data_IF_656136272558
#
_entry.id   IF_656136272558
#
_cell.length_a   1.000
_cell.length_b   1.000
_cell.length_c   1.000
_cell.angle_alpha   90.00
_cell.angle_beta   90.00
_cell.angle_gamma   90.00
#
_symmetry.space_group_name_H-M   'P 1'
#
loop_
_entity.id
_entity.type
_entity.pdbx_description
1 polymer ?
#
# COMPACT_ATOMS: atom_id res chain seq x y z
N UNK A 1 13.92 -8.22 4.92
CA UNK A 1 12.52 -8.89 5.09
C UNK A 1 11.76 -8.84 3.83
N UNK A 2 11.06 -9.50 3.90
CA UNK A 2 9.80 -9.45 2.31
C UNK A 2 9.45 -8.33 2.72
N UNK A 3 9.18 -7.32 3.57
CA UNK A 3 8.45 -6.33 3.08
C UNK A 3 9.57 -5.41 2.21
N UNK A 4 11.22 -5.39 3.07
CA UNK A 4 12.11 -4.44 2.32
C UNK A 4 12.26 -4.74 0.99
N UNK A 5 11.79 -5.84 0.70
CA UNK A 5 11.98 -6.32 -0.79
C UNK A 5 10.55 -5.85 -1.67
N UNK A 6 9.36 -5.90 -0.78
CA UNK A 6 8.24 -5.09 -1.20
C UNK A 6 8.48 -3.90 -1.83
N UNK A 7 9.05 -3.03 -0.81
CA UNK A 7 9.64 -1.86 -0.42
C UNK A 7 10.39 -0.96 -1.71
N UNK A 8 11.85 -2.06 -1.71
CA UNK A 8 12.32 -1.74 -3.06
C UNK A 8 11.51 -1.90 -4.36
N UNK A 9 10.63 -2.95 -4.49
CA UNK A 9 9.86 -2.48 -6.04
C UNK A 9 9.68 -1.05 -6.06
N UNK A 10 8.89 -0.93 -5.26
CA UNK A 10 8.55 1.11 -5.27
C UNK A 10 9.70 1.81 -5.61
N UNK A 11 10.41 1.30 -4.85
CA UNK A 11 12.03 2.46 -5.13
C UNK A 11 12.50 2.04 -6.34
N UNK A 12 12.44 0.64 -7.13
CA UNK A 12 13.17 0.73 -7.95
C UNK A 12 12.32 1.12 -9.98
N UNK A 13 10.37 1.15 -9.29
CA UNK A 13 9.72 1.57 -10.25
C UNK A 13 9.66 3.04 -10.24
N UNK A 14 10.11 4.06 -8.91
CA UNK A 14 10.05 5.53 -8.96
C UNK A 14 10.92 5.79 -9.65
N UNK A 15 12.21 5.10 -9.33
CA UNK A 15 13.65 5.88 -10.26
C UNK A 15 13.73 5.58 -11.36
N UNK A 16 12.71 4.72 -11.90
CA UNK A 16 12.48 4.31 -13.59
C UNK A 16 11.68 5.62 -14.20
N UNK A 17 11.02 6.08 -13.25
CA UNK A 17 10.18 7.12 -13.81
C UNK A 17 10.99 8.70 -13.54
N UNK A 18 11.79 8.87 -13.24
CA UNK A 18 12.32 9.98 -12.62
C UNK A 18 12.01 10.78 -11.65
N UNK A 19 11.35 9.88 -10.81
CA UNK A 19 10.79 10.31 -9.39
C UNK A 19 11.72 10.02 -8.04
N UNK A 20 12.07 11.30 -7.12
CA UNK A 20 12.87 11.35 -6.43
C UNK A 20 12.55 10.37 -5.34
N UNK A 21 13.49 9.11 -5.24
CA UNK A 21 13.52 8.58 -3.90
C UNK A 21 14.41 9.64 -2.67
N UNK A 22 13.53 9.56 -1.68
CA UNK A 22 13.92 10.48 -0.34
C UNK A 22 14.58 9.23 1.00
N UNK A 23 14.27 8.42 0.83
CA UNK A 23 14.52 7.71 1.98
C UNK A 23 13.57 6.20 2.23
N UNK A 24 14.27 5.78 3.20
CA UNK A 24 13.49 4.53 3.97
C UNK A 24 13.07 4.98 5.42
N UNK A 25 11.43 4.78 5.37
CA UNK A 25 11.51 5.23 7.08
C UNK A 25 10.35 4.00 8.02
N UNK A 26 10.62 3.43 8.59
CA UNK A 26 9.80 2.60 9.62
C UNK A 26 8.69 3.04 9.90
N UNK A 27 7.27 2.52 9.60
CA UNK A 27 6.06 2.80 9.71
C UNK A 27 6.01 1.60 10.74
N UNK A 28 5.43 2.06 11.99
CA UNK A 28 5.33 1.27 13.15
C UNK A 28 4.12 0.25 12.40
N UNK A 29 4.10 -1.33 13.01
CA UNK A 29 3.60 -2.49 12.51
C UNK A 29 3.30 -2.79 10.87
N UNK A 30 3.62 -2.35 9.84
CA UNK A 30 3.33 -2.35 8.76
C UNK A 30 5.02 -2.64 8.01
N UNK A 31 6.31 -1.87 8.63
CA UNK A 31 7.54 -2.70 8.56
C UNK A 31 8.49 -0.99 8.13
N UNK A 32 9.00 -1.38 7.20
CA UNK A 32 9.44 -0.39 5.96
C UNK A 32 8.51 0.39 4.94
N UNK A 33 8.63 1.83 4.61
CA UNK A 33 7.71 2.22 3.59
C UNK A 33 8.90 2.80 2.87
N UNK A 34 8.90 2.93 1.46
CA UNK A 34 9.97 3.92 0.72
C UNK A 34 9.44 5.29 0.40
N UNK A 35 10.29 6.27 0.97
CA UNK A 35 9.61 7.68 0.68
C UNK A 35 10.04 8.56 -0.32
N UNK A 36 9.10 9.32 -1.19
CA UNK A 36 9.46 9.80 -2.57
C UNK A 36 8.64 11.02 -2.46
N UNK A 37 9.12 11.92 -3.39
CA UNK A 37 8.48 13.37 -3.29
C UNK A 37 7.62 13.71 -4.95
N UNK A 38 6.18 13.68 -4.29
CA UNK A 38 5.69 14.50 -5.52
C UNK A 38 4.89 13.22 -6.06
N UNK A 39 4.89 12.05 -5.55
CA UNK A 39 4.08 10.78 -6.18
C UNK A 39 2.82 11.17 -6.44
N UNK A 40 1.86 11.94 -5.37
CA UNK A 40 0.64 12.78 -5.68
C UNK A 40 0.67 13.88 -6.95
N UNK A 41 1.34 14.04 -7.31
CA UNK A 41 1.28 15.28 -8.77
C UNK A 41 1.74 14.75 -9.88
N UNK A 42 2.16 13.45 -9.92
CA UNK A 42 2.11 12.97 -11.12
C UNK A 42 0.62 12.34 -11.62
N UNK A 43 0.85 11.91 -12.82
CA UNK A 43 -0.08 10.84 -13.77
C UNK A 43 -0.92 9.91 -12.60
N UNK A 44 -2.24 9.89 -12.87
CA UNK A 44 -2.28 8.26 -12.30
C UNK A 44 -1.93 7.00 -12.71
N UNK A 45 -1.69 7.01 -13.84
CA UNK A 45 -0.81 6.02 -14.55
C UNK A 45 0.57 5.71 -13.99
N UNK A 46 0.94 6.69 -13.72
CA UNK A 46 2.61 6.83 -13.25
C UNK A 46 2.33 6.26 -11.64
N UNK A 47 1.10 6.53 -11.27
CA UNK A 47 1.21 6.45 -9.55
C UNK A 47 0.65 4.69 -9.45
N UNK A 48 0.24 4.54 -10.73
CA UNK A 48 -0.49 2.73 -10.57
C UNK A 48 0.98 1.80 -11.08
N UNK A 49 1.93 2.86 -11.41
CA UNK A 49 2.85 1.73 -12.32
C UNK A 49 4.57 1.75 -10.86
N UNK A 50 4.04 2.90 -10.33
CA UNK A 50 5.00 2.46 -8.87
C UNK A 50 4.17 2.03 -7.25
N UNK A 51 2.90 2.03 -7.57
CA UNK A 51 2.46 1.45 -6.76
C UNK A 51 1.98 -0.15 -6.67
N UNK A 52 2.01 -1.01 -8.12
CA UNK A 52 1.93 -2.21 -8.69
C UNK A 52 3.46 -2.89 -8.21
N UNK A 53 4.27 -2.16 -7.97
CA UNK A 53 5.63 -2.35 -8.41
C UNK A 53 5.95 -3.01 -6.83
N UNK A 54 5.56 -2.51 -6.01
CA UNK A 54 5.88 -3.54 -4.71
C UNK A 54 4.68 -4.28 -4.55
N UNK A 55 3.46 -4.72 -4.85
CA UNK A 55 3.01 -5.88 -4.81
C UNK A 55 3.71 -7.10 -5.74
N UNK A 56 3.92 -7.08 -6.83
CA UNK A 56 4.64 -7.84 -7.29
C UNK A 56 6.26 -7.97 -7.13
N UNK A 57 6.81 -7.16 -6.81
CA UNK A 57 7.85 -7.72 -6.50
C UNK A 57 7.97 -8.77 -4.91
N UNK A 58 6.99 -8.21 -3.95
CA UNK A 58 6.90 -8.52 -2.85
C UNK A 58 6.43 -10.05 -2.88
N UNK A 59 5.71 -10.07 -3.69
CA UNK A 59 4.43 -11.36 -4.13
C UNK A 59 5.57 -12.84 -4.74
N UNK A 60 6.34 -12.01 -5.62
CA UNK A 60 7.16 -13.18 -6.57
C UNK A 60 8.24 -13.63 -5.05
N UNK A 61 8.33 -11.89 -4.66
CA UNK A 61 9.66 -12.92 -3.47
C UNK A 61 8.37 -13.86 -1.97
N UNK A 62 7.91 -13.83 -1.83
CA UNK A 62 7.06 -14.48 -0.89
C UNK A 62 6.72 -15.91 -1.48
N UNK A 63 6.18 -15.99 -2.37
CA UNK A 63 6.12 -17.04 -3.63
C UNK A 63 7.25 -17.53 -3.94
N UNK A 64 8.62 -17.37 -3.46
CA UNK A 64 9.85 -18.03 -3.75
C UNK A 64 10.31 -18.51 -2.25
N UNK A 65 10.08 -17.41 -1.53
CA UNK A 65 10.08 -18.15 0.05
C UNK A 65 8.96 -19.62 0.35
N UNK A 66 7.96 -18.91 0.01
CA UNK A 66 6.95 -20.36 -0.07
C UNK A 66 7.08 -21.61 -0.44
N UNK A 67 7.71 -21.51 -2.08
CA UNK A 67 8.45 -22.64 -2.33
C UNK A 67 9.36 -23.69 -1.68
N UNK A 68 10.24 -22.34 -1.51
CA UNK A 68 11.74 -22.76 -0.59
C UNK A 68 11.11 -23.83 0.98
N UNK A 69 10.09 -22.72 1.40
CA UNK A 69 9.49 -23.41 2.93
C UNK A 69 8.94 -24.73 2.60
N UNK A 70 7.77 -25.10 1.41
CA UNK A 70 7.92 -26.37 1.08
C UNK A 70 8.48 -27.64 0.92
N UNK A 71 9.65 -26.93 0.11
CA UNK A 71 10.77 -28.08 -0.47
C UNK A 71 11.12 -28.70 0.48
N UNK A 72 11.74 -27.71 1.68
CA UNK A 72 12.41 -28.08 3.13
C UNK A 72 11.87 -28.22 3.94
N UNK A 73 10.64 -28.23 4.41
CA UNK A 73 9.57 -28.74 5.10
C UNK A 73 9.65 -27.97 6.50
N UNK A 74 10.52 -26.47 5.98
CA UNK A 74 9.92 -25.35 6.89
C UNK A 74 9.25 -24.48 7.42
N UNK A 75 8.82 -24.79 8.80
CA UNK A 75 7.45 -24.06 9.61
C UNK A 75 7.92 -22.33 8.93
N UNK A 76 8.96 -22.30 9.30
CA UNK A 76 9.84 -21.39 9.41
C UNK A 76 9.71 -19.95 8.26
N UNK A 77 9.66 -21.02 7.14
CA UNK A 77 10.08 -20.51 5.93
C UNK A 77 8.28 -20.32 5.29
N UNK A 78 7.45 -20.94 5.56
CA UNK A 78 6.29 -21.17 5.23
C UNK A 78 5.99 -19.95 6.10
N UNK A 79 5.51 -19.88 7.95
CA UNK A 79 5.19 -18.61 8.35
C UNK A 79 5.80 -17.01 7.60
N UNK A 80 7.17 -17.17 7.01
CA UNK A 80 7.76 -16.00 6.65
C UNK A 80 6.84 -15.83 5.26
N UNK A 81 6.55 -16.96 4.54
CA UNK A 81 5.99 -16.64 3.28
C UNK A 81 4.60 -15.98 3.58
N UNK A 82 3.85 -16.81 4.47
CA UNK A 82 2.21 -16.61 4.35
C UNK A 82 1.94 -14.72 5.09
N UNK A 83 3.19 -14.14 5.77
CA UNK A 83 3.46 -13.11 6.34
C UNK A 83 3.75 -11.84 5.30
N UNK A 84 4.81 -12.60 4.32
CA UNK A 84 4.63 -11.78 3.48
C UNK A 84 3.50 -11.56 2.39
N UNK A 85 3.19 -12.44 2.05
CA UNK A 85 1.43 -12.52 1.35
C UNK A 85 1.12 -11.60 2.05
N UNK A 86 0.61 -11.85 3.62
CA UNK A 86 -0.35 -10.64 4.28
C UNK A 86 0.24 -9.14 3.87
N UNK A 87 0.69 -8.89 4.19
CA UNK A 87 1.47 -7.52 3.84
C UNK A 87 1.27 -7.15 2.64
N UNK A 88 1.35 -7.69 1.42
CA UNK A 88 1.23 -7.23 -0.10
C UNK A 88 -0.61 -7.12 -0.59
N UNK A 89 -0.61 -8.36 0.56
CA UNK A 89 -2.70 -8.36 0.11
C UNK A 89 -3.40 -7.59 1.18
N UNK A 90 -2.15 -6.44 2.19
CA UNK A 90 -3.09 -5.67 2.95
C UNK A 90 -2.85 -4.42 2.38
N UNK A 91 -1.32 -4.20 1.82
CA UNK A 91 -1.02 -2.86 0.72
C UNK A 91 -2.18 -2.74 -0.27
N UNK A 92 -2.40 -3.98 -0.95
CA UNK A 92 -3.83 -4.04 -2.28
C UNK A 92 -5.06 -4.01 -1.37
N UNK A 93 -5.28 -3.30 -0.61
CA UNK A 93 -6.70 -2.64 0.00
C UNK A 93 -6.78 -1.27 -0.40
N UNK A 94 -8.44 -1.12 -1.17
CA UNK A 94 -8.68 0.25 -1.39
C UNK A 94 -8.50 1.61 -1.04
N UNK A 95 -7.96 0.97 -0.14
CA UNK A 95 -7.64 2.27 1.29
C UNK A 95 -6.38 3.51 0.83
N UNK A 96 -6.62 4.82 0.85
CA UNK A 96 -5.88 5.39 0.56
C UNK A 96 -4.46 6.02 1.19
N UNK A 97 -3.36 5.75 0.59
CA UNK A 97 -2.15 5.61 1.57
C UNK A 97 -1.24 3.81 1.22
N UNK A 98 -2.19 3.31 0.64
CA UNK A 98 -1.61 2.04 0.43
C UNK A 98 -1.62 1.73 -1.05
N UNK A 99 -1.38 0.96 -1.43
CA UNK A 99 -0.55 0.70 -3.05
C UNK A 99 -2.09 0.00 -3.46
N UNK A 100 -3.11 -0.49 -3.13
CA UNK A 100 -4.81 -0.83 -3.78
C UNK A 100 -5.32 0.61 -3.74
N UNK A 101 -5.29 1.60 -2.88
CA UNK A 101 -5.68 3.14 -2.78
C UNK A 101 -5.03 3.65 -4.60
N UNK A 102 -3.94 3.63 -4.88
CA UNK A 102 -3.32 3.77 -6.53
C UNK A 102 -4.13 3.00 -7.55
N UNK A 103 -4.27 1.93 -7.29
CA UNK A 103 -4.24 1.20 -8.30
C UNK A 103 -5.97 1.25 -8.49
N UNK A 104 -6.82 1.01 -7.57
CA UNK A 104 -8.24 0.95 -7.55
C UNK A 104 -8.92 2.57 -7.93
N UNK A 105 -8.21 3.33 -7.14
CA UNK A 105 -8.61 5.07 -7.06
C UNK A 105 -8.04 5.72 -8.17
N UNK A 106 -7.32 5.05 -9.27
CA UNK A 106 -6.80 5.42 -10.90
C UNK A 106 -8.66 4.65 -11.35
N UNK A 107 -9.39 3.91 -11.02
CA UNK A 107 -10.08 3.04 -11.69
C UNK A 107 -11.31 3.45 -11.43
N UNK A 108 -11.54 3.99 -10.00
CA UNK A 108 -12.91 4.76 -9.77
C UNK A 108 -12.36 5.49 -8.14
N UNK A 109 -12.87 6.51 -8.21
CA UNK A 109 -13.22 7.28 -6.78
C UNK A 109 -13.81 6.50 -5.58
N UNK A 110 -14.65 5.75 -6.19
CA UNK A 110 -15.53 5.08 -5.05
C UNK A 110 -15.48 3.82 -4.61
N UNK A 111 -13.83 3.28 -5.31
CA UNK A 111 -13.27 2.42 -4.29
C UNK A 111 -12.76 2.62 -3.40
N UNK A 112 -12.61 4.25 -3.19
CA UNK A 112 -11.71 4.37 -2.10
C UNK A 112 -12.34 4.74 -1.12
N UNK A 113 -14.22 4.90 -1.14
CA UNK A 113 -15.02 4.86 -0.50
C UNK A 113 -15.52 3.70 0.11
N UNK A 114 -15.73 2.74 -0.69
CA UNK A 114 -15.74 1.67 -0.24
C UNK A 114 -14.75 0.78 0.92
N UNK A 115 -13.57 0.95 0.03
CA UNK A 115 -12.45 0.67 1.24
C UNK A 115 -12.45 1.53 2.49
N UNK A 116 -12.18 2.56 2.86
CA UNK A 116 -12.33 3.61 3.79
C UNK A 116 -13.92 3.00 4.37
N UNK A 117 -15.22 3.14 3.95
CA UNK A 117 -16.87 2.72 4.52
C UNK A 117 -16.34 1.64 5.62
N UNK A 118 -15.76 0.18 4.62
CA UNK A 118 -15.15 -1.12 4.78
C UNK A 118 -14.07 -1.22 6.08
N UNK A 119 -13.55 -0.60 6.19
CA UNK A 119 -12.73 0.15 7.62
C UNK A 119 -12.96 0.42 8.21
N UNK A 120 -13.84 1.23 8.40
CA UNK A 120 -14.76 2.09 9.00
C UNK A 120 -15.59 1.10 9.67
N UNK A 121 -15.99 0.52 8.97
CA UNK A 121 -17.31 -0.36 9.38
C UNK A 121 -16.37 -1.84 10.41
N UNK A 122 -15.41 -1.99 10.10
CA UNK A 122 -14.55 -3.18 11.20
C UNK A 122 -13.84 -2.44 12.39
N UNK A 123 -13.92 -1.68 12.60
CA UNK A 123 -13.12 -0.40 13.18
C UNK A 123 -14.24 -0.57 14.52
N UNK A 124 -16.11 -0.05 13.88
CA UNK A 124 -16.92 0.07 14.74
C UNK A 124 -17.67 -1.23 15.29
N UNK A 125 -17.38 -2.16 14.06
CA UNK A 125 -17.62 -3.72 14.92
C UNK A 125 -16.95 -4.51 15.38
N UNK A 126 -15.71 -3.34 16.31
CA UNK A 126 -14.70 -4.39 16.95
C UNK A 126 -13.74 -5.36 16.48
N UNK A 127 -14.06 -5.58 15.19
CA UNK A 127 -13.13 -7.00 14.19
C UNK A 127 -11.44 -6.21 14.75
N UNK A 128 -11.47 -4.44 14.25
CA UNK A 128 -10.25 -4.04 14.61
C UNK A 128 -9.91 -2.92 15.82
N UNK A 129 -9.07 -3.20 16.57
CA UNK A 129 -9.03 -2.33 17.88
C UNK A 129 -7.76 -1.83 17.91
N UNK A 130 -7.00 -1.38 16.68
CA UNK A 130 -5.85 -1.10 16.64
C UNK A 130 -5.92 1.02 16.69
N UNK A 131 -5.69 1.74 17.55
CA UNK A 131 -5.27 2.92 17.47
C UNK A 131 -4.61 3.39 15.96
N UNK A 132 -3.87 3.06 15.49
CA UNK A 132 -3.58 3.33 14.24
C UNK A 132 -4.50 3.48 13.34
N UNK A 133 -5.33 2.14 13.18
CA UNK A 133 -6.04 2.00 11.78
C UNK A 133 -7.45 3.08 11.81
N UNK A 134 -7.68 3.98 13.25
CA UNK A 134 -8.38 4.65 13.33
C UNK A 134 -7.70 6.14 12.31
N UNK A 135 -5.98 6.49 12.82
CA UNK A 135 -5.50 7.61 11.82
C UNK A 135 -5.64 7.18 10.77
N UNK A 136 -5.09 5.73 9.79
CA UNK A 136 -5.30 5.49 8.43
C UNK A 136 -6.73 5.91 8.21
N UNK A 137 -7.68 5.72 9.28
CA UNK A 137 -9.12 5.74 8.76
C UNK A 137 -9.35 7.55 8.53
N UNK A 138 -8.69 8.00 9.35
CA UNK A 138 -8.86 9.60 9.44
C UNK A 138 -8.46 10.52 7.95
N UNK A 139 -7.18 9.55 7.75
CA UNK A 139 -5.94 10.36 6.07
C UNK A 139 -7.25 9.45 5.03
N UNK A 140 -7.92 8.25 5.50
CA UNK A 140 -8.62 7.55 4.19
C UNK A 140 -9.82 8.63 3.85
N UNK A 141 -10.12 8.97 5.04
CA UNK A 141 -11.52 9.73 4.82
C UNK A 141 -11.21 11.28 4.13
N UNK A 142 -10.28 11.78 4.77
CA UNK A 142 -10.18 13.00 4.11
C UNK A 142 -9.86 13.19 2.73
N UNK A 143 -8.39 11.92 2.41
CA UNK A 143 -8.43 12.04 0.89
C UNK A 143 -9.09 11.72 -0.14
N UNK A 144 -10.34 10.67 0.30
CA UNK A 144 -11.48 10.24 -0.44
C UNK A 144 -12.40 11.01 -0.48
N UNK A 145 -12.42 12.09 0.49
CA UNK A 145 -13.08 13.67 0.40
C UNK A 145 -12.35 14.48 -1.00
N UNK A 146 -11.48 14.41 -0.84
CA UNK A 146 -10.70 15.47 -1.57
C UNK A 146 -10.99 14.80 -2.98
N UNK A 147 -11.08 13.63 -3.68
CA UNK A 147 -11.41 13.27 -4.90
C UNK A 147 -12.98 13.37 -5.48
N UNK A 148 -13.71 13.52 -4.30
CA UNK A 148 -15.40 13.46 -4.39
C UNK A 148 -15.20 15.49 -4.40
N UNK A 149 -14.39 15.84 -3.70
CA UNK A 149 -14.80 17.84 -3.34
C UNK A 149 -13.38 17.79 -3.65
N UNK A 150 -13.09 18.23 -4.85
CA UNK A 150 -11.15 18.75 -4.56
C UNK A 150 -11.80 20.10 -4.58
N UNK A 151 -11.13 21.03 -4.00
CA UNK A 151 -10.69 21.95 -3.64
C UNK A 151 -10.21 22.81 -4.54
N UNK A 152 -11.44 23.86 -5.02
CA UNK A 152 -11.08 25.07 -6.34
C UNK A 152 -9.89 25.41 -6.15
N UNK A 153 -8.91 25.05 -7.06
CA UNK A 153 -7.28 25.69 -6.12
C UNK A 153 -7.97 27.29 -7.52
N UNK A 154 -7.60 28.10 -6.42
CA UNK A 154 -7.71 29.30 -6.96
C UNK A 154 -6.80 29.62 -7.95
N UNK A 155 -7.53 29.86 -9.13
CA UNK A 155 -7.26 30.46 -10.55
C UNK A 155 -6.22 31.74 -10.38
N UNK A 156 -4.97 31.81 -9.91
CA UNK A 156 -4.28 32.66 -9.88
C UNK A 156 -3.06 32.64 -10.98
#
# INVERSE_FOLDING_TARGET
GLIFVHELGHAAAALAIGLPVTGMMFVPFMGAAVTMRGLEFLAASKQVVVAIAGPLVGGVAAGAVAAAGHSSDSDFLKALADWGFMVNLFNLMPVSGLDGGYILGACSRWFLLAGTGAMGYALYAGVIGNPLMVLILLMSAYNTAQHFFPAQASKH
#
